data_IF_287746872430
#
_entry.id   IF_287746872430
#
_cell.length_a   1.000
_cell.length_b   1.000
_cell.length_c   1.000
_cell.angle_alpha   90.00
_cell.angle_beta   90.00
_cell.angle_gamma   90.00
#
_symmetry.space_group_name_H-M   'P 1'
#
loop_
_entity.id
_entity.type
_entity.pdbx_description
1 polymer ?
#
# COMPACT_ATOMS: atom_id res chain seq x y z
N UNK A 1 -21.98 -38.51 -55.08
CA UNK A 1 -22.42 -37.16 -55.17
C UNK A 1 -22.07 -36.40 -53.44
N UNK A 2 -22.51 -37.16 -52.51
CA UNK A 2 -22.71 -37.10 -51.51
C UNK A 2 -21.40 -36.33 -50.63
N UNK A 3 -20.24 -36.97 -50.60
CA UNK A 3 -18.87 -36.13 -50.03
C UNK A 3 -18.61 -34.91 -50.56
N UNK A 4 -18.80 -34.51 -51.76
CA UNK A 4 -18.78 -33.41 -52.53
C UNK A 4 -19.60 -32.59 -51.73
N UNK A 5 -20.73 -32.42 -50.98
CA UNK A 5 -21.53 -31.96 -50.13
C UNK A 5 -20.80 -31.08 -49.01
N UNK A 6 -20.50 -32.09 -48.28
CA UNK A 6 -19.88 -32.06 -46.86
C UNK A 6 -18.59 -31.38 -46.70
N UNK A 7 -17.47 -31.64 -47.92
CA UNK A 7 -16.32 -31.15 -47.75
C UNK A 7 -16.91 -29.13 -48.30
N UNK A 8 -17.38 -28.85 -48.81
CA UNK A 8 -18.07 -27.80 -49.28
C UNK A 8 -18.55 -27.06 -47.99
N UNK A 9 -19.47 -27.53 -46.98
CA UNK A 9 -19.59 -27.43 -45.60
C UNK A 9 -19.09 -26.90 -44.44
N UNK A 10 -17.72 -28.31 -44.93
CA UNK A 10 -16.29 -27.82 -43.56
C UNK A 10 -15.98 -26.60 -44.15
N UNK A 11 -15.74 -26.65 -45.63
CA UNK A 11 -14.56 -25.22 -45.95
C UNK A 11 -15.42 -23.55 -45.67
N UNK A 12 -16.62 -23.66 -45.52
CA UNK A 12 -17.50 -22.57 -45.29
C UNK A 12 -17.71 -22.35 -43.59
N UNK A 13 -17.20 -23.35 -43.06
CA UNK A 13 -17.52 -23.17 -41.57
C UNK A 13 -16.20 -22.77 -40.93
N UNK A 14 -14.98 -23.01 -42.12
CA UNK A 14 -13.44 -22.58 -41.45
C UNK A 14 -13.46 -21.32 -41.99
N UNK A 15 -14.45 -20.82 -43.30
CA UNK A 15 -14.37 -19.37 -43.71
C UNK A 15 -14.83 -18.29 -42.71
N UNK A 16 -15.91 -18.64 -42.22
CA UNK A 16 -17.04 -18.32 -40.94
C UNK A 16 -16.37 -17.78 -39.79
N UNK A 17 -15.41 -18.95 -39.21
CA UNK A 17 -14.65 -18.62 -38.06
C UNK A 17 -13.82 -17.67 -38.29
N UNK A 18 -12.52 -17.71 -39.24
CA UNK A 18 -12.09 -16.94 -39.70
C UNK A 18 -12.32 -15.26 -39.75
N UNK A 19 -13.22 -15.24 -40.26
CA UNK A 19 -14.06 -13.88 -40.38
C UNK A 19 -14.93 -12.98 -38.55
N UNK A 20 -15.21 -13.97 -38.45
CA UNK A 20 -15.57 -13.54 -36.64
C UNK A 20 -14.45 -13.52 -36.17
N UNK A 21 -13.11 -13.78 -36.02
CA UNK A 21 -11.78 -13.74 -35.21
C UNK A 21 -11.35 -12.53 -35.36
N UNK A 22 -11.57 -12.84 -36.99
CA UNK A 22 -10.74 -11.27 -37.55
C UNK A 22 -11.52 -9.77 -37.18
N UNK A 23 -13.00 -10.23 -37.22
CA UNK A 23 -13.81 -8.91 -36.73
C UNK A 23 -13.58 -8.34 -35.24
N UNK A 24 -13.32 -9.93 -34.64
CA UNK A 24 -13.32 -9.69 -33.00
C UNK A 24 -11.67 -8.80 -32.88
N UNK A 25 -11.06 -9.33 -33.60
CA UNK A 25 -9.43 -8.35 -33.41
C UNK A 25 -9.43 -7.19 -33.78
N UNK A 26 -9.87 -6.92 -34.96
CA UNK A 26 -10.03 -5.49 -35.48
C UNK A 26 -10.76 -4.31 -33.89
N UNK A 27 -12.01 -4.82 -33.49
CA UNK A 27 -12.41 -4.18 -32.59
C UNK A 27 -12.31 -3.89 -31.15
N UNK A 28 -11.24 -5.12 -31.02
CA UNK A 28 -10.08 -5.08 -29.78
C UNK A 28 -8.78 -4.44 -29.94
N UNK A 29 -8.31 -4.32 -31.34
CA UNK A 29 -7.41 -3.23 -31.45
C UNK A 29 -7.76 -1.68 -31.62
N UNK A 30 -9.18 -1.55 -32.02
CA UNK A 30 -9.76 -0.39 -32.38
C UNK A 30 -10.21 0.50 -30.83
N UNK A 31 -10.61 -0.53 -29.99
CA UNK A 31 -11.10 -0.47 -28.75
C UNK A 31 -9.37 -0.16 -27.64
N UNK A 32 -8.44 -0.62 -27.98
CA UNK A 32 -6.99 -0.54 -27.11
C UNK A 32 -6.88 1.04 -27.89
N UNK A 33 -6.83 1.41 -29.03
CA UNK A 33 -6.43 2.60 -29.74
C UNK A 33 -6.94 3.61 -29.10
N UNK A 34 -8.55 3.53 -28.79
CA UNK A 34 -9.28 4.78 -28.69
C UNK A 34 -9.03 4.83 -26.98
N UNK A 35 -8.90 3.80 -26.28
CA UNK A 35 -8.57 3.93 -25.00
C UNK A 35 -6.56 4.31 -24.56
N UNK A 36 -5.75 4.28 -25.39
CA UNK A 36 -4.52 4.51 -25.31
C UNK A 36 -4.41 6.63 -26.29
N UNK A 37 -5.34 6.30 -26.69
CA UNK A 37 -5.89 7.78 -27.71
C UNK A 37 -6.90 9.01 -27.21
N UNK A 38 -7.60 8.26 -25.85
CA UNK A 38 -7.84 8.83 -24.93
C UNK A 38 -7.20 10.46 -24.92
N UNK A 39 -7.43 11.28 -25.48
CA UNK A 39 -6.21 12.93 -24.63
C UNK A 39 -6.71 12.34 -23.28
N UNK A 40 -5.79 12.25 -22.22
CA UNK A 40 -6.36 12.43 -21.02
C UNK A 40 -6.36 14.46 -20.99
N UNK A 41 -7.64 14.35 -21.06
CA UNK A 41 -8.68 16.10 -20.82
C UNK A 41 -7.97 15.65 -19.19
N UNK A 42 -6.39 15.98 -18.73
CA UNK A 42 -6.60 17.29 -17.74
C UNK A 42 -8.11 17.88 -17.91
N UNK A 43 -8.75 17.37 -16.87
CA UNK A 43 -9.98 18.08 -16.52
C UNK A 43 -8.78 19.10 -15.81
N UNK A 44 -9.14 20.45 -16.15
CA UNK A 44 -8.48 21.58 -15.49
C UNK A 44 -9.20 21.43 -15.00
N UNK A 45 -8.75 21.25 -13.45
CA UNK A 45 -9.13 21.30 -12.23
C UNK A 45 -9.89 22.54 -12.12
N UNK A 46 -10.93 22.68 -11.58
CA UNK A 46 -12.18 23.78 -11.69
C UNK A 46 -10.62 24.62 -10.00
N UNK A 47 -10.28 25.55 -10.33
CA UNK A 47 -9.53 26.40 -9.55
C UNK A 47 -10.38 26.14 -8.18
N UNK A 48 -9.78 25.17 -7.51
CA UNK A 48 -10.76 24.85 -6.17
C UNK A 48 -10.05 25.86 -5.42
N UNK A 49 -10.91 26.86 -5.52
CA UNK A 49 -11.14 28.16 -4.45
C UNK A 49 -11.06 27.56 -2.75
N UNK A 50 -10.54 27.71 -2.31
CA UNK A 50 -9.58 26.88 -0.81
C UNK A 50 -10.73 26.38 -0.03
N UNK A 51 -11.46 25.08 -0.73
CA UNK A 51 -12.44 24.60 -0.24
C UNK A 51 -12.46 24.69 1.34
N UNK A 52 -12.89 25.90 2.29
CA UNK A 52 -12.95 26.70 3.44
C UNK A 52 -12.86 25.46 3.99
N UNK A 53 -12.20 24.97 4.31
CA UNK A 53 -11.46 24.43 5.38
C UNK A 53 -12.21 24.87 7.27
N UNK A 54 -13.99 23.99 6.65
CA UNK A 54 -14.71 24.69 8.16
C UNK A 54 -13.97 25.10 8.76
N UNK A 55 -14.33 26.14 9.34
CA UNK A 55 -13.31 26.58 10.34
C UNK A 55 -13.84 26.48 11.57
N UNK A 56 -12.43 25.20 12.54
CA UNK A 56 -12.93 24.68 13.87
C UNK A 56 -12.68 25.70 14.83
N UNK A 57 -14.36 25.31 15.32
CA UNK A 57 -15.54 26.24 16.54
C UNK A 57 -13.96 26.84 17.20
N UNK A 58 -13.69 28.38 16.44
CA UNK A 58 -13.15 29.59 17.29
C UNK A 58 -13.24 29.29 18.97
N UNK A 59 -12.26 28.78 19.61
CA UNK A 59 -12.44 28.75 21.27
C UNK A 59 -12.02 27.45 22.05
N UNK A 60 -11.94 26.52 21.30
CA UNK A 60 -11.06 24.82 21.65
C UNK A 60 -9.89 24.84 21.93
N UNK A 61 -9.37 25.48 23.37
CA UNK A 61 -7.96 25.31 23.72
C UNK A 61 -8.15 23.80 23.40
N UNK A 62 -6.46 23.54 22.71
CA UNK A 62 -5.91 21.73 22.97
C UNK A 62 -5.66 21.79 24.72
N UNK A 63 -6.34 20.32 24.70
CA UNK A 63 -5.52 20.09 26.17
C UNK A 63 -4.35 19.61 26.45
N UNK A 64 -4.29 20.69 27.84
CA UNK A 64 -2.95 20.89 28.29
C UNK A 64 -2.45 19.76 28.56
N UNK A 65 -0.85 19.78 28.28
CA UNK A 65 -0.54 18.39 28.46
C UNK A 65 -0.11 17.68 27.29
N UNK A 66 -0.49 17.63 25.83
CA UNK A 66 -0.20 16.78 24.96
C UNK A 66 -0.63 17.28 23.54
N UNK A 67 0.36 18.32 23.56
CA UNK A 67 1.12 18.50 21.82
C UNK A 67 1.72 17.63 21.52
N UNK A 68 1.92 16.85 20.76
CA UNK A 68 2.70 16.61 19.58
C UNK A 68 3.75 17.20 19.74
N UNK A 69 5.00 17.46 19.70
CA UNK A 69 6.10 17.60 19.25
C UNK A 69 6.15 17.96 17.57
N UNK A 70 5.80 19.25 17.08
CA UNK A 70 6.11 19.11 15.17
C UNK A 70 7.22 18.07 14.90
N UNK A 71 8.26 17.88 16.02
CA UNK A 71 9.32 16.67 15.02
C UNK A 71 8.39 16.12 14.34
N UNK A 72 7.37 15.00 14.71
CA UNK A 72 7.02 13.69 13.86
C UNK A 72 6.12 13.98 12.97
N UNK A 73 6.19 13.39 11.82
CA UNK A 73 5.98 13.49 10.71
C UNK A 73 4.87 12.49 10.48
N UNK A 74 2.98 12.59 10.23
CA UNK A 74 2.17 12.05 10.21
C UNK A 74 1.83 11.57 8.68
N UNK A 75 1.47 10.59 8.07
CA UNK A 75 1.12 9.78 6.69
C UNK A 75 -0.77 9.49 7.23
N UNK A 76 -1.69 10.49 6.57
CA UNK A 76 -2.92 9.26 6.28
C UNK A 76 -3.55 8.91 4.79
N UNK A 77 -2.91 7.63 5.06
CA UNK A 77 -3.70 6.80 3.64
C UNK A 77 -4.91 6.45 3.53
N UNK A 78 -5.76 6.89 2.13
CA UNK A 78 -6.96 6.76 2.41
C UNK A 78 -7.79 6.45 1.29
N UNK A 79 -8.55 6.32 0.77
CA UNK A 79 -9.44 5.91 -0.17
C UNK A 79 -9.68 6.56 -0.80
N UNK A 80 -10.32 7.36 -1.38
CA UNK A 80 -11.83 8.39 -2.29
C UNK A 80 -13.12 8.21 -1.21
N UNK A 81 -13.19 6.94 -1.18
CA UNK A 81 -15.11 6.88 -0.28
C UNK A 81 -14.69 6.88 0.81
N UNK A 82 -13.24 7.13 1.75
CA UNK A 82 -13.58 7.86 3.04
C UNK A 82 -12.98 8.98 2.88
N UNK A 83 -13.33 10.43 2.58
CA UNK A 83 -13.03 11.48 2.81
C UNK A 83 -13.64 12.02 3.83
N UNK A 84 -14.47 11.51 3.86
CA UNK A 84 -15.63 12.16 5.30
C UNK A 84 -14.66 11.48 6.71
N UNK A 85 -14.21 10.55 6.83
CA UNK A 85 -13.62 10.06 7.87
C UNK A 85 -12.36 10.66 7.40
N UNK A 86 -11.61 11.05 6.61
CA UNK A 86 -10.44 12.27 6.61
C UNK A 86 -10.50 13.18 7.20
N UNK A 87 -11.55 14.04 7.14
CA UNK A 87 -11.95 14.97 7.96
C UNK A 87 -11.73 14.89 9.47
N UNK A 88 -12.72 13.79 9.72
CA UNK A 88 -12.39 13.30 11.39
C UNK A 88 -11.27 12.70 11.54
N UNK A 89 -10.16 12.29 10.70
CA UNK A 89 -8.77 12.18 11.29
C UNK A 89 -7.90 13.86 11.42
N UNK A 90 -8.06 14.55 10.73
CA UNK A 90 -7.38 15.69 10.62
C UNK A 90 -8.38 16.59 11.67
N UNK A 91 -9.36 16.62 12.06
CA UNK A 91 -9.65 17.44 13.26
C UNK A 91 -9.11 17.01 14.84
N UNK A 92 -8.92 15.38 14.97
CA UNK A 92 -7.96 14.84 15.64
C UNK A 92 -6.90 15.16 16.35
N UNK A 93 -6.29 14.82 15.07
CA UNK A 93 -4.86 15.27 14.59
C UNK A 93 -4.59 16.70 14.97
N UNK A 94 -5.58 17.40 14.82
CA UNK A 94 -5.47 19.28 15.09
C UNK A 94 -5.29 19.17 16.58
N UNK A 95 -6.54 18.48 17.01
CA UNK A 95 -6.83 18.19 18.80
C UNK A 95 -5.83 18.24 19.47
N UNK A 96 -4.83 17.12 19.28
CA UNK A 96 -3.56 16.60 19.82
C UNK A 96 -2.46 17.49 19.09
N UNK A 97 -2.65 18.84 18.16
CA UNK A 97 -1.55 19.56 18.39
C UNK A 97 -0.76 19.39 16.64
N UNK A 98 -1.07 18.17 16.01
CA UNK A 98 -0.38 17.73 14.77
C UNK A 98 -1.01 18.99 13.89
N UNK A 99 -0.92 19.53 13.04
CA UNK A 99 -1.89 20.62 12.38
C UNK A 99 -1.08 20.01 10.62
N UNK A 100 -0.22 19.33 10.81
CA UNK A 100 0.55 19.01 9.54
C UNK A 100 0.46 17.39 9.54
N UNK A 101 -0.28 17.07 7.93
CA UNK A 101 0.00 15.07 7.93
C UNK A 101 0.24 15.39 6.17
N UNK A 102 0.76 14.55 5.99
CA UNK A 102 0.67 13.86 4.87
C UNK A 102 -0.52 13.63 3.77
N UNK A 103 -1.25 13.56 3.22
CA UNK A 103 -2.33 12.81 2.50
C UNK A 103 -2.16 11.60 1.61
N UNK A 104 -2.15 10.24 1.36
CA UNK A 104 -1.48 9.25 0.52
C UNK A 104 -2.40 8.62 0.62
N UNK A 105 -3.21 8.86 -1.41
CA UNK A 105 -4.22 8.23 -1.45
C UNK A 105 -3.77 6.81 -1.69
N UNK A 106 -4.31 6.07 -1.70
CA UNK A 106 -4.48 4.77 -2.08
C UNK A 106 -5.78 3.62 -2.50
N UNK A 107 -5.53 2.81 -3.58
CA UNK A 107 -6.32 2.18 -4.34
C UNK A 107 -7.36 0.92 -3.53
N UNK A 108 -7.50 1.03 -2.42
CA UNK A 108 -7.92 0.31 -1.66
C UNK A 108 -9.13 -0.88 -2.74
N UNK A 109 -8.74 -2.17 -3.06
CA UNK A 109 -9.20 -3.33 -3.48
C UNK A 109 -9.97 -4.37 -2.97
N UNK A 110 -10.01 -4.06 -1.73
CA UNK A 110 -10.45 -5.65 -0.65
C UNK A 110 -11.55 -5.10 0.13
N UNK A 111 -12.73 -5.98 0.56
CA UNK A 111 -13.50 -5.37 1.51
C UNK A 111 -13.29 -5.59 2.83
N UNK A 112 -12.02 -5.82 2.94
CA UNK A 112 -11.77 -5.28 4.80
C UNK A 112 -11.67 -4.21 4.83
N UNK A 113 -12.19 -3.69 5.83
CA UNK A 113 -12.05 -2.40 7.20
C UNK A 113 -11.01 -2.46 7.23
N UNK A 114 -10.21 -1.65 7.28
CA UNK A 114 -8.56 -1.46 7.97
C UNK A 114 -8.34 0.02 8.26
N UNK A 115 -9.05 0.10 9.45
CA UNK A 115 -8.97 1.51 9.94
C UNK A 115 -7.73 0.99 10.83
N UNK A 116 -6.72 1.42 11.13
CA UNK A 116 -5.19 1.21 11.71
C UNK A 116 -4.30 2.57 12.09
N UNK A 117 -3.79 3.07 13.13
CA UNK A 117 -2.65 3.48 13.55
C UNK A 117 -1.29 2.45 13.53
N UNK A 118 -0.29 3.01 12.97
CA UNK A 118 1.10 2.62 12.67
C UNK A 118 2.12 3.55 13.28
N UNK A 119 3.18 2.92 14.44
CA UNK A 119 4.30 3.67 14.67
C UNK A 119 5.50 3.19 14.32
N UNK A 120 6.58 4.02 13.98
CA UNK A 120 7.62 3.47 13.35
C UNK A 120 8.49 3.49 14.23
N UNK A 121 9.28 2.92 14.57
CA UNK A 121 10.22 2.96 15.38
C UNK A 121 10.07 2.80 17.14
N UNK A 122 10.77 3.07 18.44
CA UNK A 122 10.61 2.85 19.61
C UNK A 122 10.60 4.19 20.32
N UNK A 123 9.89 4.75 19.93
CA UNK A 123 9.67 6.22 20.87
C UNK A 123 8.72 5.63 21.39
N UNK A 124 8.50 6.00 23.09
CA UNK A 124 7.74 5.58 24.09
C UNK A 124 6.46 6.70 24.30
N UNK A 125 7.11 8.21 23.54
CA UNK A 125 6.19 9.08 23.58
C UNK A 125 5.08 9.04 21.91
N UNK A 126 5.74 9.23 20.89
CA UNK A 126 5.32 8.37 19.68
C UNK A 126 3.74 7.28 19.89
N UNK A 127 4.35 6.02 20.53
CA UNK A 127 3.51 5.30 20.82
C UNK A 127 2.71 5.62 21.90
N UNK A 128 2.62 6.42 22.63
CA UNK A 128 2.12 6.67 23.75
C UNK A 128 0.53 8.17 22.57
N UNK A 129 1.16 8.85 21.75
CA UNK A 129 0.42 9.50 20.76
C UNK A 129 -0.61 8.66 20.06
N UNK A 130 0.12 7.38 19.38
CA UNK A 130 -0.61 7.00 18.45
C UNK A 130 -1.66 6.02 19.17
N UNK A 131 -1.77 5.60 20.67
CA UNK A 131 -2.69 5.06 21.22
C UNK A 131 -4.04 5.92 21.53
N UNK A 132 -3.70 7.25 22.37
CA UNK A 132 -4.67 8.36 22.13
C UNK A 132 -5.65 8.33 20.85
N UNK A 133 -4.46 8.97 19.87
CA UNK A 133 -5.39 8.37 18.19
C UNK A 133 -6.38 7.75 17.88
N UNK A 134 -5.63 6.65 18.37
CA UNK A 134 -6.42 5.52 17.91
C UNK A 134 -7.75 5.34 18.61
N UNK A 135 -7.69 5.93 20.10
CA UNK A 135 -8.48 5.77 21.09
C UNK A 135 -9.67 6.40 20.55
N UNK A 136 -9.10 7.70 20.57
CA UNK A 136 -9.76 9.20 19.14
C UNK A 136 -11.12 8.66 18.63
N UNK A 137 -9.99 8.05 17.23
CA UNK A 137 -10.67 7.74 15.89
C UNK A 137 -11.69 5.95 16.33
N UNK A 138 -11.60 5.88 17.56
CA UNK A 138 -11.99 4.15 18.05
C UNK A 138 -11.82 3.07 16.86
N UNK A 139 -10.52 2.71 16.79
CA UNK A 139 -9.34 1.78 16.07
C UNK A 139 -9.16 0.77 17.13
N UNK A 140 -8.41 0.00 16.57
CA UNK A 140 -8.05 -1.30 17.30
C UNK A 140 -6.30 -0.25 17.95
N UNK A 141 -5.74 -1.12 19.13
CA UNK A 141 -4.41 -0.50 19.74
C UNK A 141 -3.72 -0.40 18.38
N UNK A 142 -2.62 0.51 18.47
CA UNK A 142 -1.65 0.85 17.68
C UNK A 142 -0.94 -0.43 17.29
N UNK A 143 -0.01 -0.14 15.78
CA UNK A 143 0.79 -0.94 15.59
C UNK A 143 2.17 -0.94 15.63
N UNK A 144 3.23 -1.10 16.63
CA UNK A 144 4.78 -0.71 15.97
C UNK A 144 4.94 -1.23 14.68
N UNK A 145 5.87 -0.56 13.37
CA UNK A 145 6.67 -1.11 12.35
C UNK A 145 7.66 -0.72 12.82
N UNK A 146 8.68 -1.46 12.78
CA UNK A 146 10.12 -1.48 12.36
C UNK A 146 10.63 -1.64 11.20
N UNK A 147 10.31 -2.86 10.09
CA UNK A 147 10.19 -2.18 8.47
C UNK A 147 9.14 -2.69 7.90
N UNK A 148 9.12 -2.01 7.04
CA UNK A 148 7.95 -2.00 5.78
C UNK A 148 8.75 -3.04 4.32
N UNK A 149 8.37 -3.85 4.26
CA UNK A 149 9.04 -4.81 3.14
C UNK A 149 7.56 -4.69 1.74
N UNK A 150 8.21 -3.32 0.65
CA UNK A 150 7.29 -2.99 -0.32
C UNK A 150 8.01 -4.20 -1.81
N UNK A 151 7.01 -5.15 -1.84
CA UNK A 151 7.42 -5.75 -2.60
C UNK A 151 7.41 -5.73 -4.40
N UNK A 152 8.56 -5.57 -4.69
CA UNK A 152 8.24 -5.62 -6.01
C UNK A 152 8.44 -6.55 -7.13
N UNK A 153 7.99 -6.61 -8.84
CA UNK A 153 8.15 -7.43 -9.97
C UNK A 153 8.96 -8.50 -9.58
N UNK A 154 10.09 -8.60 -9.14
CA UNK A 154 11.55 -9.22 -8.69
C UNK A 154 11.57 -10.07 -7.67
N UNK A 155 10.60 -9.75 -6.84
CA UNK A 155 10.23 -10.67 -5.58
C UNK A 155 10.26 -12.51 -5.58
N UNK A 156 9.24 -12.66 -7.23
CA UNK A 156 9.59 -14.15 -7.06
C UNK A 156 10.97 -14.81 -7.31
N UNK A 157 11.89 -14.61 -8.14
CA UNK A 157 13.04 -14.57 -8.30
C UNK A 157 13.62 -14.46 -7.35
N UNK A 158 13.80 -13.28 -6.10
CA UNK A 158 14.42 -13.16 -4.62
C UNK A 158 13.62 -14.07 -3.81
N UNK A 159 12.38 -14.49 -3.55
CA UNK A 159 12.19 -16.03 -2.90
C UNK A 159 12.66 -16.97 -2.99
N UNK A 160 12.70 -17.03 -4.14
CA UNK A 160 13.22 -18.74 -5.32
C UNK A 160 14.96 -18.50 -5.27
N UNK A 161 15.45 -17.28 -4.90
CA UNK A 161 16.84 -17.74 -4.49
C UNK A 161 16.93 -17.41 -3.12
N UNK A 162 16.17 -17.15 -2.25
CA UNK A 162 16.72 -16.71 -0.86
C UNK A 162 16.78 -18.03 0.02
N UNK A 163 17.63 -18.38 1.04
CA UNK A 163 17.86 -19.62 1.77
C UNK A 163 16.71 -19.96 2.23
N UNK A 164 16.58 -21.68 2.93
CA UNK A 164 15.03 -22.17 3.11
C UNK A 164 15.15 -21.48 4.56
N UNK A 165 16.45 -21.78 5.56
CA UNK A 165 16.58 -21.41 6.68
C UNK A 165 17.71 -20.26 6.41
N UNK A 166 17.80 -19.16 7.60
CA UNK A 166 18.59 -18.07 7.49
C UNK A 166 18.70 -17.71 9.31
N UNK A 167 20.32 -17.75 9.94
CA UNK A 167 20.51 -17.05 10.81
C UNK A 167 20.38 -16.03 10.76
N UNK A 168 19.07 -14.74 11.43
CA UNK A 168 19.04 -13.76 11.79
C UNK A 168 19.85 -13.52 12.56
N UNK A 169 19.92 -11.46 12.60
CA UNK A 169 20.79 -11.12 13.57
C UNK A 169 20.15 -10.92 14.55
N UNK A 170 21.24 -11.13 15.69
CA UNK A 170 20.64 -11.01 16.94
C UNK A 170 19.62 -9.91 17.54
N UNK A 171 18.78 -10.39 18.09
CA UNK A 171 17.57 -9.38 18.41
C UNK A 171 16.22 -8.96 17.07
N UNK A 172 16.37 -10.00 16.23
CA UNK A 172 15.43 -9.90 15.32
C UNK A 172 14.07 -10.22 15.73
N UNK A 173 14.34 -11.51 16.63
CA UNK A 173 13.09 -11.60 17.31
C UNK A 173 11.68 -10.59 17.98
N UNK A 174 12.64 -9.34 18.10
CA UNK A 174 12.18 -8.19 18.60
C UNK A 174 11.36 -7.19 17.23
N UNK A 175 12.00 -7.84 16.06
CA UNK A 175 11.78 -6.85 14.87
C UNK A 175 10.29 -6.99 14.22
N UNK A 176 9.20 -5.93 14.21
CA UNK A 176 8.36 -6.11 13.90
C UNK A 176 8.26 -5.47 12.43
N UNK A 177 7.28 -6.53 11.96
CA UNK A 177 7.72 -6.33 9.93
C UNK A 177 5.92 -5.79 9.91
N UNK A 178 6.08 -5.25 8.49
CA UNK A 178 4.45 -5.48 7.44
C UNK A 178 5.10 -6.04 6.00
N UNK A 179 4.17 -6.19 5.30
CA UNK A 179 4.98 -7.05 3.94
C UNK A 179 3.60 -6.17 3.04
N UNK A 180 3.76 -4.85 2.14
CA UNK A 180 3.39 -4.62 1.56
C UNK A 180 3.33 -4.86 -0.29
N UNK A 181 2.12 -5.57 -0.42
CA UNK A 181 2.24 -6.15 -1.94
C UNK A 181 2.38 -5.09 -3.24
N UNK A 182 3.18 -4.37 -3.75
CA UNK A 182 3.42 -3.50 -4.98
C UNK A 182 3.92 -3.86 -6.07
N UNK A 183 4.16 -5.87 -6.33
CA UNK A 183 4.25 -6.55 -7.68
C UNK A 183 2.69 -6.68 -8.68
N UNK A 184 1.82 -6.41 -7.86
CA UNK A 184 0.51 -7.07 -8.96
C UNK A 184 0.39 -8.53 -8.95
N UNK A 185 1.35 -9.26 -8.07
CA UNK A 185 1.59 -10.95 -7.99
C UNK A 185 0.05 -11.24 -6.89
N UNK A 186 -0.59 -12.03 -7.04
CA UNK A 186 -1.28 -12.31 -6.45
C UNK A 186 -1.36 -13.02 -4.49
N UNK A 187 -1.18 -12.96 -3.45
CA UNK A 187 -0.76 -13.86 -2.83
C UNK A 187 1.10 -13.28 -2.24
N UNK A 188 1.16 -12.90 -2.72
CA UNK A 188 2.82 -12.66 -2.67
C UNK A 188 2.56 -11.91 -1.60
N UNK A 189 2.34 -10.86 -1.12
CA UNK A 189 2.71 -10.19 0.02
C UNK A 189 2.36 -11.54 1.53
N UNK A 190 1.35 -12.17 1.11
CA UNK A 190 1.06 -13.69 2.14
C UNK A 190 2.22 -14.58 2.63
N UNK A 191 2.31 -14.83 0.78
CA UNK A 191 3.49 -16.06 0.73
C UNK A 191 5.24 -15.27 1.83
N UNK A 192 5.36 -13.92 1.04
CA UNK A 192 6.63 -13.38 1.86
C UNK A 192 6.33 -13.08 3.31
N UNK A 193 5.53 -12.87 3.88
CA UNK A 193 5.17 -12.80 5.31
C UNK A 193 5.39 -14.27 6.52
N UNK A 194 4.62 -15.08 5.12
CA UNK A 194 4.82 -16.50 6.10
C UNK A 194 6.13 -16.92 5.87
N UNK A 195 7.13 -15.98 5.30
CA UNK A 195 8.84 -16.87 5.00
C UNK A 195 9.41 -15.60 5.94
N UNK A 196 9.46 -14.78 6.10
CA UNK A 196 9.75 -13.42 7.29
C UNK A 196 9.35 -14.50 8.59
N UNK A 197 8.18 -15.07 8.65
CA UNK A 197 7.69 -15.51 10.15
C UNK A 197 8.76 -17.20 10.12
N UNK A 198 9.08 -17.54 9.04
CA UNK A 198 9.75 -18.74 8.99
C UNK A 198 10.96 -18.41 9.59
N UNK A 199 11.63 -17.38 9.50
CA UNK A 199 13.30 -16.89 9.75
C UNK A 199 13.19 -16.33 11.62
N UNK A 200 11.72 -16.25 11.74
CA UNK A 200 11.67 -15.73 13.21
C UNK A 200 11.55 -14.30 13.43
N UNK A 201 11.01 -13.31 12.25
CA UNK A 201 10.43 -12.11 12.36
C UNK A 201 8.94 -12.17 13.24
N UNK A 202 8.73 -11.19 13.35
CA UNK A 202 7.12 -10.58 13.95
C UNK A 202 6.61 -9.77 12.66
N UNK A 203 5.81 -10.76 12.07
CA UNK A 203 4.86 -9.95 11.16
C UNK A 203 3.46 -9.93 11.59
N UNK A 204 3.03 -8.10 11.44
CA UNK A 204 2.32 -7.54 12.27
C UNK A 204 1.16 -7.36 11.13
N UNK A 205 1.66 -7.33 9.83
CA UNK A 205 0.61 -6.82 8.57
C UNK A 205 1.16 -7.70 7.51
N UNK A 206 0.27 -7.58 6.35
CA UNK A 206 -0.06 -8.06 5.24
C UNK A 206 -0.90 -7.72 4.56
N UNK A 207 -0.36 -6.39 3.33
CA UNK A 207 -1.74 -5.84 2.55
C UNK A 207 -1.22 -5.50 1.02
N UNK A 208 -2.14 -5.49 0.24
CA UNK A 208 -1.62 -4.56 -0.64
C UNK A 208 -0.57 -3.30 -1.17
N UNK A 209 0.12 -2.65 -1.92
CA UNK A 209 0.52 -1.30 -1.46
C UNK A 209 -0.51 -0.35 -2.40
N UNK A 210 -0.06 0.70 -2.20
CA UNK A 210 -0.74 1.66 -2.87
C UNK A 210 -0.89 1.58 -4.00
N UNK A 211 0.63 1.09 -4.82
CA UNK A 211 0.97 0.83 -6.39
C UNK A 211 1.23 -0.59 -6.44
N UNK A 212 0.80 -1.33 -7.40
CA UNK A 212 1.28 -2.59 -7.65
C UNK A 212 2.75 -2.55 -9.02
N UNK A 213 3.05 -1.38 -9.71
CA UNK A 213 4.30 -1.07 -10.37
C UNK A 213 5.39 -0.82 -10.23
N UNK A 214 5.91 -1.57 -8.56
CA UNK A 214 6.98 -1.27 -8.08
C UNK A 214 7.81 -2.46 -8.72
N UNK A 215 9.19 -2.33 -9.72
CA UNK A 215 10.16 -2.79 -10.26
C UNK A 215 10.59 -3.77 -8.92
N UNK A 216 11.03 -3.07 -8.32
CA UNK A 216 12.29 -3.45 -7.06
C UNK A 216 11.80 -3.80 -5.85
N UNK A 217 11.65 -4.96 -4.97
CA UNK A 217 11.44 -4.92 -4.18
C UNK A 217 12.49 -4.04 -2.97
N UNK A 218 12.00 -3.20 -1.82
CA UNK A 218 12.25 -2.32 -0.98
C UNK A 218 12.06 -2.41 0.10
N UNK A 219 13.27 -2.36 1.16
CA UNK A 219 12.63 -1.88 2.63
C UNK A 219 13.06 -0.73 3.27
N UNK A 220 12.23 0.01 3.74
CA UNK A 220 11.35 0.72 4.49
C UNK A 220 12.05 0.64 6.10
N UNK A 221 12.72 1.45 6.87
CA UNK A 221 13.10 0.82 8.15
C UNK A 221 12.86 1.87 9.13
N UNK A 222 12.54 1.65 10.70
CA UNK A 222 12.69 2.99 11.19
C UNK A 222 14.23 3.85 11.76
N UNK A 223 14.31 4.72 11.73
CA UNK A 223 15.56 5.20 11.50
C UNK A 223 16.95 4.59 12.51
N UNK A 224 16.34 4.14 14.26
CA UNK A 224 17.27 3.13 14.55
C UNK A 224 17.15 1.70 14.11
N UNK A 225 16.71 1.20 13.08
CA UNK A 225 16.45 0.20 12.30
C UNK A 225 17.60 -0.74 11.21
N UNK A 226 18.33 0.64 10.92
CA UNK A 226 18.61 0.88 9.15
C UNK A 226 20.02 0.11 9.22
N UNK A 227 20.82 0.01 10.65
CA UNK A 227 21.68 -1.34 10.24
C UNK A 227 21.14 -2.70 10.20
N UNK A 228 20.55 -2.77 10.95
CA UNK A 228 19.44 -4.40 10.95
C UNK A 228 19.13 -4.68 9.53
N UNK A 229 18.09 -3.58 8.88
CA UNK A 229 17.47 -3.50 7.70
C UNK A 229 18.85 -3.58 6.79
N UNK A 230 19.99 -3.46 6.43
CA UNK A 230 20.88 -3.75 5.98
C UNK A 230 21.35 -5.35 5.92
N UNK A 231 21.68 -5.85 7.40
CA UNK A 231 22.26 -7.00 7.71
C UNK A 231 20.58 -7.68 7.34
N UNK A 232 19.44 -7.92 7.36
CA UNK A 232 18.51 -8.51 6.96
C UNK A 232 18.49 -8.56 5.32
N UNK A 233 18.83 -7.39 4.88
CA UNK A 233 18.90 -7.50 3.18
C UNK A 233 19.66 -8.95 2.95
N UNK A 234 21.00 -8.77 3.50
CA UNK A 234 22.24 -9.43 3.04
C UNK A 234 22.03 -10.53 3.64
N UNK A 235 21.27 -10.90 4.46
CA UNK A 235 20.64 -12.54 4.79
C UNK A 235 20.02 -13.11 3.66
N UNK A 236 18.90 -12.28 3.60
CA UNK A 236 17.50 -12.82 2.44
C UNK A 236 18.28 -12.96 1.29
N UNK A 237 19.56 -12.47 0.78
CA UNK A 237 19.62 -12.22 -0.88
C UNK A 237 19.23 -11.14 -1.84
N UNK A 238 18.51 -10.38 -0.62
CA UNK A 238 17.77 -9.17 -1.55
C UNK A 238 18.32 -8.28 -2.08
N UNK A 239 18.70 -7.97 -3.62
CA UNK A 239 19.09 -6.79 -4.65
C UNK A 239 18.72 -5.31 -3.96
N UNK A 240 17.53 -4.99 -3.15
CA UNK A 240 16.77 -4.04 -3.19
C UNK A 240 17.64 -3.31 -2.59
N UNK A 241 16.76 -1.84 -2.09
CA UNK A 241 17.23 -0.43 -1.73
C UNK A 241 16.53 -0.35 -0.18
N UNK A 242 17.27 -0.22 1.03
CA UNK A 242 17.36 0.09 2.01
C UNK A 242 16.95 2.00 2.30
N UNK A 243 15.90 2.36 2.79
CA UNK A 243 15.01 3.63 2.75
C UNK A 243 14.91 3.79 4.19
N UNK A 244 14.56 4.83 4.88
CA UNK A 244 14.39 5.51 6.04
C UNK A 244 12.46 5.53 5.56
N UNK A 245 11.46 5.40 6.64
CA UNK A 245 10.61 5.59 6.53
C UNK A 245 10.72 7.58 6.70
N UNK A 246 9.35 8.00 5.21
CA UNK A 246 9.44 9.45 5.31
C UNK A 246 8.68 9.65 6.76
N UNK A 247 8.05 9.55 7.26
CA UNK A 247 6.80 9.50 7.99
C UNK A 247 7.14 8.52 9.38
N UNK A 248 6.30 9.02 10.81
CA UNK A 248 6.87 8.36 11.89
C UNK A 248 5.77 7.87 12.44
N UNK A 249 4.39 8.20 11.63
CA UNK A 249 3.30 7.86 12.07
C UNK A 249 1.71 7.62 11.32
N UNK A 250 1.71 6.60 10.87
CA UNK A 250 0.90 6.21 9.59
C UNK A 250 -0.50 5.78 10.09
N UNK A 251 -1.97 6.59 9.57
CA UNK A 251 -2.97 6.34 9.95
C UNK A 251 -3.92 5.86 8.40
N UNK A 252 -3.98 4.51 8.22
CA UNK A 252 -4.83 4.16 7.71
C UNK A 252 -6.25 3.98 7.58
N UNK A 253 -6.86 4.61 6.60
CA UNK A 253 -8.39 4.50 6.26
C UNK A 253 -8.90 3.47 5.10
N UNK A 254 -9.27 2.54 5.18
CA UNK A 254 -9.86 2.08 4.17
C UNK A 254 -10.80 1.03 4.70
N UNK A 255 -12.33 1.06 3.56
CA UNK A 255 -13.19 -0.08 3.89
C UNK A 255 -14.65 0.58 3.74
N UNK A 256 -14.63 0.94 2.56
CA UNK A 256 -15.89 1.57 1.90
C UNK A 256 -16.80 0.54 1.19
#
# INVERSE_FOLDING_TARGET
>A
MIEGRVEMMRSRRRQRKRRIIAVAVSVLVVAAALFIWRPWEAEEEPVRENGQVSELPEGAEPPEGLTLPERYKVAVWHTPADAARLNEVRYQLTQLGQARCAEVPIAVTGTVRVNAVYYYGSDEELRSFAGQLADRLGFDPPQRVDLSFVLGQDIEGLLAAAPKTAELPEGAADIVVEVLNGSGIPGMASRTAQRLQGYGLVVVDFRNNDSFDCDETTIYCAPDKHSYALALKGVLGMPGKVYPFDYDLQVVLGGG
#
